data_IF_632547088201
#
_entry.id   IF_632547088201
#
_cell.length_a   1.000
_cell.length_b   1.000
_cell.length_c   1.000
_cell.angle_alpha   90.00
_cell.angle_beta   90.00
_cell.angle_gamma   90.00
#
_symmetry.space_group_name_H-M   'P 1'
#
loop_
_entity.id
_entity.type
_entity.pdbx_description
1 polymer ?
#
# COMPACT_ATOMS: atom_id res chain seq x y z
N UNK A 1 -37.74 22.12 -0.98
CA UNK A 1 -39.58 21.78 -0.90
C UNK A 1 -39.57 21.17 -2.49
N UNK A 2 -39.73 19.98 -2.53
CA UNK A 2 -40.49 18.75 -3.80
C UNK A 2 -41.71 19.80 -4.09
N UNK A 3 -41.91 19.83 -5.57
CA UNK A 3 -42.79 20.37 -6.24
C UNK A 3 -43.84 19.11 -6.16
N UNK A 4 -45.04 19.77 -5.56
CA UNK A 4 -46.30 18.86 -5.23
C UNK A 4 -46.90 18.84 -6.57
N UNK A 5 -47.62 17.53 -6.99
CA UNK A 5 -47.95 17.65 -8.58
C UNK A 5 -49.32 17.59 -8.38
N UNK A 6 -50.01 18.71 -9.00
CA UNK A 6 -51.44 19.07 -9.10
C UNK A 6 -52.33 17.56 -9.26
N UNK A 7 -53.12 17.41 -8.25
CA UNK A 7 -54.47 16.41 -7.98
C UNK A 7 -54.84 15.77 -9.64
N UNK A 8 -54.98 16.73 -10.56
CA UNK A 8 -55.15 16.48 -11.61
C UNK A 8 -54.32 15.37 -12.50
N UNK A 9 -53.25 15.64 -12.26
CA UNK A 9 -51.68 14.64 -12.88
C UNK A 9 -51.67 13.31 -11.76
N UNK A 10 -52.30 13.67 -10.83
CA UNK A 10 -52.30 12.25 -9.86
C UNK A 10 -53.61 11.40 -10.66
N UNK A 11 -54.65 11.93 -10.63
CA UNK A 11 -55.94 11.04 -11.04
C UNK A 11 -55.56 10.25 -12.03
N UNK A 12 -54.61 11.00 -13.35
CA UNK A 12 -54.19 10.04 -14.73
C UNK A 12 -53.45 9.28 -14.16
N UNK A 13 -52.51 9.48 -13.36
CA UNK A 13 -51.86 8.46 -13.30
C UNK A 13 -52.05 7.05 -12.50
N UNK A 14 -53.43 7.53 -11.96
CA UNK A 14 -54.36 6.20 -11.32
C UNK A 14 -54.82 5.33 -12.53
N UNK A 15 -55.87 6.65 -13.39
CA UNK A 15 -56.22 5.93 -13.97
C UNK A 15 -55.77 4.98 -15.48
N UNK A 16 -54.25 5.35 -15.84
CA UNK A 16 -53.62 4.86 -16.98
C UNK A 16 -52.89 3.78 -16.34
N UNK A 17 -52.50 3.46 -14.94
CA UNK A 17 -52.04 2.40 -14.25
C UNK A 17 -53.59 1.29 -14.12
N UNK A 18 -54.35 1.59 -13.86
CA UNK A 18 -55.66 0.66 -14.10
C UNK A 18 -56.31 0.01 -15.49
N UNK A 19 -55.97 1.09 -16.50
CA UNK A 19 -56.17 1.00 -18.05
C UNK A 19 -54.96 -0.08 -18.38
N UNK A 20 -53.86 -0.50 -17.69
CA UNK A 20 -52.53 -0.91 -18.12
C UNK A 20 -51.29 -0.74 -18.58
N UNK A 21 -51.60 1.11 -18.86
CA UNK A 21 -50.35 1.19 -19.20
C UNK A 21 -49.00 1.25 -18.00
N UNK A 22 -48.04 1.28 -19.29
CA UNK A 22 -46.49 1.17 -18.26
C UNK A 22 -46.30 2.89 -17.64
N UNK A 23 -45.61 2.48 -16.45
CA UNK A 23 -45.11 4.00 -16.02
C UNK A 23 -44.27 5.02 -17.32
N UNK A 24 -43.76 4.25 -18.16
CA UNK A 24 -43.26 4.63 -19.63
C UNK A 24 -44.45 5.80 -20.62
N UNK A 25 -45.37 4.79 -20.49
CA UNK A 25 -46.24 5.08 -21.56
C UNK A 25 -47.06 6.27 -21.00
N UNK A 26 -47.64 6.15 -19.39
CA UNK A 26 -47.70 7.09 -18.71
C UNK A 26 -47.54 8.44 -18.86
N UNK A 27 -46.32 8.90 -18.53
CA UNK A 27 -45.59 9.78 -18.46
C UNK A 27 -45.27 10.34 -19.55
N UNK A 28 -45.29 9.40 -21.12
CA UNK A 28 -45.62 9.79 -22.57
C UNK A 28 -46.57 10.82 -22.42
N UNK A 29 -47.64 10.15 -22.45
CA UNK A 29 -49.25 10.63 -22.63
C UNK A 29 -49.52 11.99 -21.71
N UNK A 30 -48.88 12.17 -20.43
CA UNK A 30 -48.78 13.27 -19.32
C UNK A 30 -48.18 14.54 -20.23
N UNK A 31 -47.65 13.95 -20.93
CA UNK A 31 -46.29 15.11 -21.29
C UNK A 31 -46.60 15.73 -22.57
N UNK A 32 -48.12 15.40 -23.28
CA UNK A 32 -48.51 15.43 -24.56
C UNK A 32 -48.40 17.03 -24.90
N UNK A 33 -47.93 18.33 -24.71
CA UNK A 33 -47.86 19.68 -24.93
C UNK A 33 -46.22 20.24 -25.29
N UNK A 34 -45.19 19.20 -24.93
CA UNK A 34 -43.57 19.43 -25.02
C UNK A 34 -43.12 19.11 -26.40
N UNK A 35 -42.55 20.15 -27.15
CA UNK A 35 -42.15 19.48 -28.05
C UNK A 35 -40.86 18.82 -28.21
N UNK A 36 -40.05 18.48 -27.24
CA UNK A 36 -39.63 17.70 -26.62
C UNK A 36 -39.63 16.58 -25.82
N UNK A 37 -39.16 15.36 -25.98
CA UNK A 37 -39.42 14.01 -25.55
C UNK A 37 -38.63 13.56 -23.92
N UNK A 38 -39.72 13.71 -23.38
CA UNK A 38 -39.03 13.20 -22.09
C UNK A 38 -37.97 12.17 -21.22
N UNK A 39 -38.38 11.46 -21.94
CA UNK A 39 -37.26 10.20 -21.96
C UNK A 39 -36.51 10.33 -23.08
N UNK A 40 -36.26 11.66 -24.62
CA UNK A 40 -35.13 11.14 -25.10
C UNK A 40 -33.69 11.71 -24.75
N UNK A 41 -32.97 10.62 -24.05
CA UNK A 41 -31.90 11.36 -23.22
C UNK A 41 -30.96 12.46 -23.80
N UNK A 42 -30.46 13.31 -23.83
CA UNK A 42 -29.67 14.19 -24.24
C UNK A 42 -28.74 13.26 -24.90
N UNK A 43 -28.21 13.44 -26.19
CA UNK A 43 -27.10 12.53 -26.12
C UNK A 43 -26.03 13.43 -25.97
N UNK A 44 -25.07 12.85 -24.74
CA UNK A 44 -23.98 13.68 -24.01
C UNK A 44 -22.63 14.18 -24.91
N UNK A 45 -21.81 14.85 -24.53
CA UNK A 45 -20.71 15.04 -25.47
C UNK A 45 -20.10 13.67 -25.79
N UNK A 46 -19.57 13.18 -27.22
CA UNK A 46 -19.04 12.56 -27.23
C UNK A 46 -17.90 12.45 -26.41
N UNK A 47 -17.27 11.10 -26.04
CA UNK A 47 -15.96 10.56 -25.22
C UNK A 47 -14.73 11.27 -25.75
N UNK A 48 -13.86 11.49 -25.43
CA UNK A 48 -12.71 12.09 -26.12
C UNK A 48 -11.55 10.76 -26.55
N UNK A 49 -12.30 10.05 -25.42
CA UNK A 49 -11.34 8.56 -25.76
C UNK A 49 -12.45 7.62 -26.65
N UNK A 50 -11.69 7.05 -27.58
CA UNK A 50 -12.63 6.06 -27.88
C UNK A 50 -12.08 4.48 -27.84
N UNK A 51 -12.44 3.31 -27.77
CA UNK A 51 -12.35 1.95 -27.00
C UNK A 51 -10.60 1.26 -27.46
N UNK A 52 -10.12 2.13 -28.73
CA UNK A 52 -9.06 1.71 -29.14
C UNK A 52 -7.60 2.58 -27.64
N UNK A 53 -8.05 3.92 -27.69
CA UNK A 53 -7.83 4.52 -26.70
C UNK A 53 -7.36 3.98 -25.38
N UNK A 54 -8.23 3.55 -25.04
CA UNK A 54 -8.32 2.57 -23.86
C UNK A 54 -7.43 1.37 -23.75
N UNK A 55 -7.42 1.11 -25.16
CA UNK A 55 -6.54 -0.13 -25.02
C UNK A 55 -5.22 0.54 -24.88
N UNK A 56 -4.43 1.74 -25.42
CA UNK A 56 -3.38 1.77 -25.18
C UNK A 56 -3.27 2.57 -23.66
N UNK A 57 -3.90 3.07 -23.51
CA UNK A 57 -4.29 3.40 -21.98
C UNK A 57 -3.79 2.44 -20.90
N UNK A 58 -4.60 1.22 -21.00
CA UNK A 58 -4.55 0.08 -20.21
C UNK A 58 -3.07 -0.29 -20.57
N UNK A 59 -2.28 -0.87 -21.71
CA UNK A 59 -0.78 -1.14 -21.94
C UNK A 59 -0.17 -0.36 -21.28
N UNK A 60 -0.35 0.94 -21.07
CA UNK A 60 1.07 1.64 -20.57
C UNK A 60 0.83 1.98 -19.12
N UNK A 61 -0.24 1.44 -18.50
CA UNK A 61 0.06 1.55 -16.94
C UNK A 61 0.33 0.03 -16.68
N UNK A 62 0.13 -1.04 -17.49
CA UNK A 62 0.29 -2.18 -17.00
C UNK A 62 2.40 -2.25 -17.54
N UNK A 63 2.69 -1.68 -18.17
CA UNK A 63 3.88 -1.72 -18.49
C UNK A 63 4.78 -0.78 -17.63
N UNK A 64 4.17 0.19 -16.96
CA UNK A 64 5.04 0.49 -16.11
C UNK A 64 3.71 1.19 -15.12
N UNK A 65 4.25 1.37 -14.22
CA UNK A 65 3.12 1.93 -12.60
C UNK A 65 3.03 3.08 -12.12
N UNK A 66 4.70 3.44 -12.31
CA UNK A 66 4.85 4.50 -12.01
C UNK A 66 5.24 5.98 -12.70
N UNK A 67 4.25 5.73 -13.43
CA UNK A 67 4.05 7.04 -14.75
C UNK A 67 3.30 8.45 -13.86
N UNK A 68 3.56 9.71 -13.58
CA UNK A 68 2.82 10.37 -13.06
C UNK A 68 1.84 10.72 -14.15
N UNK A 69 0.80 11.84 -13.75
CA UNK A 69 -0.33 12.01 -14.76
C UNK A 69 -0.31 12.58 -15.88
N UNK A 70 0.76 13.45 -15.47
CA UNK A 70 0.86 14.62 -17.00
C UNK A 70 2.00 13.55 -17.52
N UNK A 71 2.96 12.84 -17.19
CA UNK A 71 3.55 12.08 -17.82
C UNK A 71 2.86 11.63 -18.88
N UNK A 72 1.95 10.62 -18.52
CA UNK A 72 0.88 9.70 -18.95
C UNK A 72 0.27 10.35 -20.10
N UNK A 73 -0.52 11.62 -19.73
CA UNK A 73 -1.08 13.02 -20.57
C UNK A 73 -0.43 12.55 -21.78
N UNK A 74 1.05 13.11 -21.66
CA UNK A 74 2.38 13.61 -22.79
C UNK A 74 2.02 12.75 -23.57
N UNK A 75 2.21 11.29 -23.04
CA UNK A 75 2.25 9.84 -23.94
C UNK A 75 1.25 9.52 -24.53
N UNK A 76 -0.19 9.74 -23.71
CA UNK A 76 -1.39 9.58 -24.45
C UNK A 76 -1.41 10.19 -25.97
N UNK A 77 -0.87 11.73 -25.62
CA UNK A 77 -1.02 12.54 -26.80
C UNK A 77 -0.17 12.32 -28.17
N UNK A 78 1.21 11.59 -27.38
CA UNK A 78 2.41 11.12 -28.63
C UNK A 78 1.67 9.73 -30.04
N UNK A 79 0.75 9.37 -28.83
CA UNK A 79 0.35 7.89 -29.38
C UNK A 79 -1.16 8.05 -29.94
N UNK A 80 -1.42 8.83 -29.46
CA UNK A 80 -3.87 9.16 -29.72
C UNK A 80 -3.64 10.34 -31.26
N UNK A 81 -3.05 11.51 -30.78
CA UNK A 81 -2.76 12.52 -31.28
C UNK A 81 -3.65 13.38 -30.54
N UNK A 82 -4.40 13.12 -28.91
CA UNK A 82 -5.37 13.70 -28.33
C UNK A 82 -4.87 14.41 -27.20
N UNK A 83 -4.88 15.37 -27.16
CA UNK A 83 -4.58 16.72 -26.15
C UNK A 83 -5.68 16.42 -24.69
N UNK A 84 -5.55 16.08 -23.97
CA UNK A 84 -6.44 15.85 -22.80
C UNK A 84 -5.79 16.25 -21.30
N UNK A 85 -6.87 16.87 -20.86
CA UNK A 85 -6.50 17.40 -19.46
C UNK A 85 -6.48 16.36 -18.21
N UNK A 86 -5.09 16.53 -17.29
CA UNK A 86 -5.34 15.68 -16.31
C UNK A 86 -6.61 15.07 -15.65
N UNK A 87 -7.79 16.03 -15.55
CA UNK A 87 -8.86 15.11 -15.00
C UNK A 87 -9.74 14.48 -15.93
N UNK A 88 -9.93 14.71 -17.23
CA UNK A 88 -10.33 13.60 -18.38
C UNK A 88 -9.53 12.44 -18.50
N UNK A 89 -7.93 12.57 -17.95
CA UNK A 89 -7.44 11.41 -17.87
C UNK A 89 -7.60 10.29 -16.65
N UNK A 90 -7.98 11.06 -15.08
CA UNK A 90 -8.23 10.38 -14.09
C UNK A 90 -9.31 9.60 -14.08
N UNK A 91 -10.38 10.30 -15.11
CA UNK A 91 -11.92 9.88 -15.37
C UNK A 91 -11.67 8.20 -16.03
N UNK A 92 -10.82 8.53 -17.12
CA UNK A 92 -10.43 7.32 -18.29
C UNK A 92 -9.69 6.49 -17.26
N UNK A 93 -8.70 6.64 -16.53
CA UNK A 93 -8.55 5.74 -15.50
C UNK A 93 -9.61 5.00 -14.35
N UNK A 94 -10.50 5.79 -13.85
CA UNK A 94 -11.44 5.13 -13.02
C UNK A 94 -12.42 4.57 -13.85
N UNK A 95 -12.39 4.63 -14.99
CA UNK A 95 -13.50 4.01 -15.96
C UNK A 95 -12.65 2.37 -16.24
N UNK A 96 -11.49 3.08 -16.33
CA UNK A 96 -10.95 1.21 -16.39
C UNK A 96 -11.06 0.13 -15.18
N UNK A 97 -11.06 1.13 -14.11
CA UNK A 97 -11.00 0.51 -12.43
C UNK A 97 -9.76 0.82 -11.88
N UNK A 98 -8.83 1.44 -12.71
CA UNK A 98 -7.48 1.74 -12.08
C UNK A 98 -7.71 2.80 -10.69
N UNK A 99 -7.23 2.33 -9.64
CA UNK A 99 -6.46 3.42 -8.48
C UNK A 99 -5.48 3.75 -8.16
N UNK A 100 -4.91 4.71 -7.58
CA UNK A 100 -3.86 5.13 -6.97
C UNK A 100 -3.79 4.47 -5.54
N UNK A 101 -3.22 3.57 -5.71
CA UNK A 101 -2.33 3.03 -4.02
C UNK A 101 -1.01 4.01 -4.08
N UNK A 102 -0.73 4.25 -3.03
CA UNK A 102 0.34 4.99 -2.41
C UNK A 102 0.74 4.08 -1.88
N UNK A 103 2.05 3.59 -2.02
CA UNK A 103 3.00 2.98 -0.87
C UNK A 103 3.64 3.81 0.18
N UNK A 104 3.50 3.48 1.39
CA UNK A 104 3.43 4.09 2.21
C UNK A 104 4.80 2.86 3.52
N UNK A 105 6.03 3.52 3.23
CA UNK A 105 6.80 3.09 4.11
C UNK A 105 6.48 3.41 5.59
N UNK A 106 6.46 2.65 6.30
CA UNK A 106 6.20 3.00 7.83
C UNK A 106 7.48 3.30 8.84
N UNK A 107 7.31 4.61 8.52
CA UNK A 107 8.39 4.86 9.67
C UNK A 107 8.15 4.91 11.14
N UNK A 108 7.94 4.19 11.77
CA UNK A 108 7.89 4.05 13.34
C UNK A 108 8.06 4.76 14.95
N UNK A 109 8.34 5.93 14.02
CA UNK A 109 9.31 7.27 14.86
C UNK A 109 7.84 7.83 15.15
N UNK A 110 6.79 7.51 14.82
CA UNK A 110 5.55 8.43 15.63
C UNK A 110 4.34 7.59 15.75
N UNK A 111 4.14 7.03 16.92
CA UNK A 111 2.75 6.44 17.43
C UNK A 111 1.70 7.00 16.86
N UNK A 112 1.79 8.39 16.47
CA UNK A 112 0.84 9.22 16.38
C UNK A 112 0.23 8.79 14.65
N UNK A 113 -1.14 8.79 14.20
CA UNK A 113 -1.69 8.77 13.08
C UNK A 113 -1.45 9.66 12.90
N UNK A 114 -0.99 9.71 11.48
CA UNK A 114 -1.04 11.21 10.41
C UNK A 114 -2.13 11.97 10.27
N UNK A 115 -2.75 10.98 10.04
CA UNK A 115 -4.61 11.68 10.02
C UNK A 115 -5.39 11.71 10.57
N UNK A 116 -6.64 12.21 10.78
CA UNK A 116 -7.84 12.45 11.54
C UNK A 116 -8.76 12.75 10.84
N UNK A 117 -10.29 12.37 11.71
CA UNK A 117 -11.65 12.65 10.42
C UNK A 117 -11.97 13.96 10.95
N UNK A 118 -12.31 15.17 10.53
CA UNK A 118 -12.90 16.21 10.42
C UNK A 118 -14.08 16.24 9.20
N UNK A 119 -14.78 17.71 9.73
CA UNK A 119 -15.75 18.49 8.90
C UNK A 119 -14.65 18.93 7.58
N UNK A 120 -15.12 18.77 6.57
CA UNK A 120 -14.54 18.97 5.35
C UNK A 120 -14.16 20.48 5.55
N UNK A 121 -12.96 21.08 5.18
CA UNK A 121 -12.10 22.28 5.31
C UNK A 121 -11.85 22.88 6.76
N UNK A 122 -11.84 21.88 7.61
CA UNK A 122 -11.23 22.23 8.68
C UNK A 122 -10.15 21.01 9.20
N UNK A 123 -9.31 22.01 9.83
CA UNK A 123 -8.03 21.36 10.60
C UNK A 123 -7.72 20.09 11.68
N UNK A 124 -7.77 18.82 11.30
CA UNK A 124 -7.55 18.14 12.94
C UNK A 124 -6.23 18.94 13.72
N UNK A 125 -6.98 18.98 15.02
CA UNK A 125 -5.75 19.28 16.07
C UNK A 125 -5.56 17.84 16.93
N UNK A 126 -4.57 17.83 16.90
CA UNK A 126 -4.48 16.63 17.90
C UNK A 126 -2.67 16.90 18.55
N UNK A 127 -2.95 17.21 20.01
CA UNK A 127 -1.51 16.83 21.19
C UNK A 127 -1.07 15.66 21.02
N UNK A 128 0.44 15.94 20.65
CA UNK A 128 0.87 14.86 20.56
C UNK A 128 2.02 15.07 21.51
N UNK A 129 2.44 13.73 22.66
CA UNK A 129 3.55 13.93 23.70
C UNK A 129 4.54 13.32 22.88
N UNK A 130 5.57 14.15 22.84
CA UNK A 130 6.86 14.00 22.20
C UNK A 130 7.93 13.73 23.31
N UNK A 131 7.66 12.04 24.12
CA UNK A 131 8.53 11.44 25.05
C UNK A 131 9.21 10.75 24.01
N UNK A 132 11.10 10.95 24.53
CA UNK A 132 11.46 10.17 24.13
C UNK A 132 11.66 9.02 24.82
N UNK A 133 10.68 7.73 24.70
CA UNK A 133 10.95 6.66 24.87
C UNK A 133 12.46 6.28 25.37
N UNK A 134 12.56 5.25 26.61
CA UNK A 134 13.71 4.61 26.92
C UNK A 134 13.55 3.14 25.45
N UNK A 135 14.81 3.38 24.88
CA UNK A 135 15.35 2.82 23.67
C UNK A 135 16.24 1.33 24.34
N UNK A 136 15.14 -0.03 23.76
CA UNK A 136 16.03 -0.85 24.38
C UNK A 136 16.26 -1.42 22.45
N UNK A 137 18.30 -2.39 22.75
CA UNK A 137 18.16 -2.72 21.71
C UNK A 137 18.31 -4.65 21.52
N UNK A 138 17.52 -5.12 21.01
CA UNK A 138 17.68 -6.72 21.02
C UNK A 138 18.60 -7.57 19.88
N UNK A 139 19.21 -8.48 20.47
CA UNK A 139 20.08 -9.04 20.07
C UNK A 139 19.78 -10.60 19.98
N UNK A 140 18.86 -10.84 19.12
CA UNK A 140 18.66 -13.10 19.61
C UNK A 140 19.16 -13.15 17.97
N UNK A 141 19.42 -14.82 18.31
CA UNK A 141 20.51 -15.93 17.27
C UNK A 141 18.67 -16.69 17.50
N UNK A 142 18.73 -16.56 16.07
CA UNK A 142 17.05 -17.45 15.53
C UNK A 142 18.10 -19.21 14.39
N UNK A 143 17.38 -19.88 14.94
CA UNK A 143 17.89 -21.28 14.45
C UNK A 143 16.49 -21.94 13.53
N UNK A 144 16.47 -22.94 13.15
CA UNK A 144 15.24 -23.91 12.28
C UNK A 144 14.12 -24.10 13.59
N UNK A 145 14.39 -24.11 14.91
CA UNK A 145 13.64 -24.52 15.83
C UNK A 145 13.44 -23.56 17.10
N UNK A 146 13.96 -22.17 16.53
CA UNK A 146 13.37 -20.95 17.41
C UNK A 146 14.87 -20.48 17.56
N UNK A 147 14.21 -19.19 18.73
CA UNK A 147 15.30 -18.30 19.18
C UNK A 147 15.50 -19.67 20.43
N UNK A 148 17.79 -19.35 20.25
CA UNK A 148 18.45 -19.92 20.94
C UNK A 148 19.19 -18.92 22.25
N UNK A 149 19.09 -17.82 22.04
CA UNK A 149 19.62 -16.96 22.56
C UNK A 149 19.40 -15.41 22.25
N UNK A 150 19.10 -14.63 23.48
CA UNK A 150 18.97 -13.20 23.20
C UNK A 150 19.66 -12.02 24.76
N UNK A 151 20.24 -11.11 24.30
CA UNK A 151 20.27 -10.03 24.98
C UNK A 151 19.67 -8.97 24.94
N UNK A 152 19.35 -8.64 25.73
CA UNK A 152 18.25 -7.17 25.75
C UNK A 152 19.06 -6.00 26.44
N UNK A 153 19.31 -4.64 25.74
CA UNK A 153 20.02 -4.14 26.47
C UNK A 153 19.99 -2.12 26.21
N UNK A 154 20.02 -1.43 26.82
CA UNK A 154 19.31 -0.29 27.03
C UNK A 154 20.24 0.75 25.92
N UNK A 155 19.76 1.08 24.95
CA UNK A 155 20.91 2.02 23.94
C UNK A 155 21.20 1.38 22.47
N UNK A 156 22.53 1.55 22.56
CA UNK A 156 23.22 0.92 21.56
C UNK A 156 23.79 -0.45 21.45
N UNK A 157 24.08 -1.39 20.79
CA UNK A 157 25.11 -2.47 20.61
C UNK A 157 26.21 -1.65 20.29
N UNK A 158 27.51 -2.55 20.80
CA UNK A 158 28.64 -1.85 20.64
C UNK A 158 29.35 -3.15 20.58
N UNK A 159 30.72 -3.25 19.58
CA UNK A 159 31.32 -4.35 19.35
C UNK A 159 31.23 -5.16 20.14
N UNK A 160 31.93 -4.62 21.19
CA UNK A 160 32.56 -5.70 22.29
C UNK A 160 31.54 -6.35 22.84
N UNK A 161 30.04 -6.02 23.10
CA UNK A 161 29.11 -6.57 23.68
C UNK A 161 28.76 -7.37 22.93
N UNK A 162 28.73 -7.10 21.45
CA UNK A 162 28.43 -8.10 20.43
C UNK A 162 29.21 -9.27 20.68
N UNK A 163 30.54 -9.26 20.53
CA UNK A 163 31.48 -10.30 20.88
C UNK A 163 31.44 -11.17 21.75
N UNK A 164 31.17 -10.31 23.14
CA UNK A 164 30.87 -11.25 24.40
C UNK A 164 29.87 -11.72 24.37
N UNK A 165 28.46 -11.47 23.72
CA UNK A 165 27.36 -12.15 23.55
C UNK A 165 27.82 -13.60 22.56
N UNK A 166 28.48 -13.30 21.69
CA UNK A 166 28.70 -14.29 20.75
C UNK A 166 29.31 -15.41 21.37
N UNK A 167 30.42 -15.19 21.90
CA UNK A 167 31.31 -15.94 22.88
C UNK A 167 30.67 -16.83 24.32
N UNK A 168 29.89 -16.25 24.60
CA UNK A 168 29.23 -16.52 26.09
C UNK A 168 27.85 -17.10 25.78
N UNK A 169 27.12 -16.92 25.04
CA UNK A 169 25.34 -17.71 24.39
C UNK A 169 25.38 -18.08 23.31
N UNK A 170 26.35 -17.86 22.42
CA UNK A 170 25.68 -18.37 20.91
C UNK A 170 26.77 -19.62 21.19
N UNK A 171 28.05 -19.79 21.09
CA UNK A 171 29.31 -20.76 20.92
C UNK A 171 28.92 -21.59 21.70
N UNK A 172 28.40 -21.64 23.18
CA UNK A 172 28.31 -23.10 23.39
C UNK A 172 27.18 -23.83 23.11
N UNK A 173 26.23 -23.06 22.25
CA UNK A 173 25.01 -23.78 22.23
C UNK A 173 25.35 -24.77 20.24
N UNK A 174 26.20 -24.04 20.12
CA UNK A 174 26.70 -24.31 18.21
C UNK A 174 27.81 -25.81 18.22
N UNK A 175 27.82 -26.78 17.30
CA UNK A 175 28.04 -27.57 16.92
C UNK A 175 29.51 -27.61 15.78
N UNK A 176 30.41 -28.43 15.82
CA UNK A 176 31.63 -28.57 14.71
C UNK A 176 31.08 -28.28 13.44
N UNK A 177 30.76 -28.11 12.22
CA UNK A 177 30.11 -28.08 10.74
C UNK A 177 30.55 -29.68 10.36
N UNK A 178 30.14 -30.25 9.54
CA UNK A 178 28.44 -29.70 9.01
C UNK A 178 27.29 -30.47 9.86
N UNK A 179 27.45 -30.04 11.40
CA UNK A 179 26.73 -30.72 12.04
C UNK A 179 25.24 -29.79 11.85
N UNK A 180 23.99 -29.82 13.16
CA UNK A 180 22.85 -29.09 13.43
C UNK A 180 23.69 -27.52 14.13
N UNK A 181 23.08 -26.30 13.99
CA UNK A 181 23.64 -25.02 14.29
C UNK A 181 25.26 -25.34 14.13
N UNK A 182 25.94 -25.20 13.24
CA UNK A 182 27.18 -25.54 13.00
C UNK A 182 27.59 -23.91 11.80
N UNK A 183 26.26 -23.16 11.81
CA UNK A 183 26.76 -22.22 10.91
C UNK A 183 26.18 -20.79 11.12
N UNK A 184 26.83 -19.27 11.51
CA UNK A 184 26.49 -18.54 12.20
C UNK A 184 26.17 -17.41 10.89
N UNK A 185 25.18 -17.23 10.64
CA UNK A 185 24.50 -16.23 9.57
C UNK A 185 24.63 -14.87 10.09
N UNK A 186 24.79 -13.79 9.79
CA UNK A 186 25.32 -12.43 9.65
C UNK A 186 24.43 -11.72 8.86
N UNK A 187 24.11 -10.48 9.09
CA UNK A 187 24.00 -9.45 7.83
C UNK A 187 25.46 -8.66 8.14
N UNK A 188 25.55 -7.72 7.01
CA UNK A 188 26.56 -6.71 7.24
C UNK A 188 26.74 -5.93 7.88
N UNK A 189 26.55 -5.53 8.97
CA UNK A 189 26.63 -4.52 9.65
C UNK A 189 28.19 -4.20 10.13
N UNK A 190 28.62 -3.16 10.47
CA UNK A 190 30.24 -2.97 10.85
C UNK A 190 30.06 -3.54 12.32
N UNK A 191 29.35 -3.74 13.26
CA UNK A 191 29.36 -4.48 14.61
C UNK A 191 29.33 -5.92 14.24
N UNK A 192 29.39 -6.29 13.41
CA UNK A 192 29.56 -8.23 13.26
C UNK A 192 31.01 -8.33 12.08
N UNK A 193 31.86 -6.83 11.91
CA UNK A 193 32.85 -7.26 11.08
C UNK A 193 34.04 -7.39 12.09
N UNK A 194 34.08 -8.44 12.97
CA UNK A 194 35.55 -8.21 13.53
C UNK A 194 36.33 -9.94 13.19
N UNK A 195 37.96 -9.88 12.83
CA UNK A 195 38.51 -11.02 12.64
C UNK A 195 39.17 -11.60 13.80
N UNK A 196 38.55 -10.87 14.79
CA UNK A 196 39.64 -12.11 15.85
C UNK A 196 38.34 -12.56 16.42
N UNK A 197 36.84 -12.34 15.98
CA UNK A 197 35.43 -13.41 16.47
C UNK A 197 35.53 -14.06 15.54
N UNK A 198 36.05 -13.73 14.51
CA UNK A 198 35.62 -14.96 13.39
C UNK A 198 36.66 -16.21 13.04
N UNK A 199 37.87 -15.73 13.34
CA UNK A 199 39.03 -16.96 14.00
C UNK A 199 38.37 -17.40 14.87
N UNK A 200 38.03 -17.26 15.74
CA UNK A 200 37.79 -17.88 17.25
C UNK A 200 36.42 -18.31 16.89
N UNK A 201 35.57 -18.26 16.25
CA UNK A 201 34.92 -19.19 15.66
C UNK A 201 35.02 -20.20 14.92
N UNK A 202 35.90 -20.24 13.99
CA UNK A 202 36.39 -21.14 13.04
C UNK A 202 37.37 -22.28 13.69
N UNK A 203 38.31 -21.53 15.07
CA UNK A 203 38.65 -22.47 15.68
C UNK A 203 38.19 -23.84 16.25
N UNK A 204 36.66 -23.20 16.49
CA UNK A 204 35.71 -24.23 17.19
C UNK A 204 35.18 -24.96 16.40
N UNK A 205 35.52 -25.27 14.97
CA UNK A 205 34.94 -26.09 13.95
C UNK A 205 33.52 -25.24 13.47
N UNK A 206 33.30 -24.29 13.81
CA UNK A 206 32.04 -23.29 12.97
C UNK A 206 32.72 -22.49 12.26
N UNK A 207 31.07 -22.58 11.37
CA UNK A 207 31.79 -21.28 10.09
C UNK A 207 30.25 -20.11 10.29
N UNK A 208 31.24 -19.08 9.49
CA UNK A 208 30.49 -17.78 9.50
C UNK A 208 30.49 -17.55 8.15
N UNK A 209 29.02 -16.79 7.68
CA UNK A 209 28.61 -16.35 6.99
C UNK A 209 28.29 -14.80 6.59
N UNK A 210 28.00 -14.10 5.77
CA UNK A 210 27.67 -12.90 5.88
C UNK A 210 27.04 -12.90 4.52
N UNK A 211 25.80 -12.18 5.02
CA UNK A 211 24.63 -12.02 3.90
C UNK A 211 25.17 -10.51 2.73
N UNK A 212 24.53 -10.96 1.53
CA UNK A 212 24.97 -9.62 0.58
C UNK A 212 23.93 -8.20 1.13
N UNK A 213 24.84 -7.31 0.66
CA UNK A 213 24.51 -5.58 1.59
C UNK A 213 23.02 -5.67 0.74
N UNK A 214 22.48 -4.98 1.80
CA UNK A 214 20.87 -4.32 1.34
C UNK A 214 20.10 -5.66 1.30
N UNK A 215 20.17 -6.93 1.85
CA UNK A 215 19.29 -8.29 1.92
C UNK A 215 18.58 -8.71 2.92
N UNK A 216 17.91 -8.30 3.11
CA UNK A 216 17.26 -8.17 4.67
C UNK A 216 16.37 -9.44 4.15
N UNK A 217 15.83 -9.74 3.05
CA UNK A 217 15.07 -10.94 2.55
C UNK A 217 15.58 -12.13 2.47
N UNK A 218 17.17 -12.41 2.84
CA UNK A 218 17.26 -13.38 3.43
C UNK A 218 18.16 -13.60 4.65
N UNK A 219 17.22 -12.70 5.36
CA UNK A 219 17.29 -12.77 7.04
C UNK A 219 16.05 -13.34 7.54
N UNK A 220 16.42 -14.63 8.03
CA UNK A 220 14.66 -15.03 8.65
C UNK A 220 14.49 -14.45 9.74
N UNK A 221 15.31 -13.76 10.59
CA UNK A 221 15.12 -13.11 11.60
C UNK A 221 14.17 -11.71 11.85
N UNK A 222 14.43 -11.33 10.49
CA UNK A 222 13.45 -10.09 10.28
C UNK A 222 11.84 -10.41 9.87
N UNK A 223 11.53 -11.40 9.84
CA UNK A 223 10.17 -12.13 9.65
C UNK A 223 9.94 -11.84 11.38
N UNK A 224 10.41 -12.31 12.24
CA UNK A 224 10.44 -12.59 13.56
C UNK A 224 10.56 -11.60 14.16
N UNK A 225 11.26 -10.12 13.92
CA UNK A 225 11.06 -9.12 14.22
C UNK A 225 9.62 -7.98 13.79
N UNK A 226 9.14 -8.92 12.78
CA UNK A 226 8.40 -8.07 12.25
C UNK A 226 6.50 -8.49 12.71
N UNK A 227 6.84 -9.55 13.66
CA UNK A 227 6.05 -9.97 14.65
C UNK A 227 5.92 -9.47 16.07
N UNK A 228 7.25 -8.99 16.70
CA UNK A 228 7.23 -8.60 17.78
C UNK A 228 6.76 -6.82 17.71
N UNK A 229 6.99 -6.45 16.50
CA UNK A 229 6.60 -5.24 16.38
C UNK A 229 5.46 -4.77 15.52
N UNK A 230 4.64 -5.56 15.52
CA UNK A 230 3.16 -5.66 15.23
C UNK A 230 2.25 -5.39 15.86
#
# INVERSE_FOLDING_TARGET
MGKSLSNDIKWHVIYHQLDGFSAKETALRLYIGCVNHPFKGYQGRRRIFNPDDFNILSTLVKDKKDWYLDELASKMERLTGKLVSIPTLWRALNHLGITRKKEVNKDERSLSRAYGYCLKNMRVEKHVVFVRGKRYTILPVLTLDGFIAADIMKGSCNKKRFQTFILTQVLPQMNEYPNKNSVIVMDNAKIHHDEKLVESIEQMGCKVLYLPPYSPDYNPIEMAFSGVKS
#
